data_IF_686206835837
#
_entry.id   IF_686206835837
#
_cell.length_a   1.000
_cell.length_b   1.000
_cell.length_c   1.000
_cell.angle_alpha   90.00
_cell.angle_beta   90.00
_cell.angle_gamma   90.00
#
_symmetry.space_group_name_H-M   'P 1'
#
loop_
_entity.id
_entity.type
_entity.pdbx_description
1 polymer ?
#
# COMPACT_ATOMS: atom_id res chain seq x y z
N UNK A 1 32.17 62.45 42.51
CA UNK A 1 31.75 61.25 43.44
C UNK A 1 29.90 60.75 43.08
N UNK A 2 30.57 59.88 43.24
CA UNK A 2 31.35 58.44 42.82
C UNK A 2 30.74 57.27 41.87
N UNK A 3 31.54 56.94 41.06
CA UNK A 3 32.02 55.40 41.02
C UNK A 3 30.86 54.08 40.35
N UNK A 4 29.96 54.42 38.92
CA UNK A 4 29.47 53.22 39.16
C UNK A 4 30.48 52.56 38.34
N UNK A 5 30.29 51.11 38.92
CA UNK A 5 30.99 49.92 38.51
C UNK A 5 30.27 49.06 37.78
N UNK A 6 30.68 48.30 36.44
CA UNK A 6 30.05 47.41 35.80
C UNK A 6 30.55 45.94 36.40
N UNK A 7 29.35 45.25 36.21
CA UNK A 7 29.70 43.73 36.18
C UNK A 7 28.87 42.68 36.62
N UNK A 8 28.54 42.13 35.32
CA UNK A 8 28.18 40.58 35.38
C UNK A 8 27.01 39.51 35.95
N UNK A 9 26.38 38.90 35.22
CA UNK A 9 25.77 37.51 35.11
C UNK A 9 24.76 37.23 36.08
N UNK A 10 23.71 36.96 35.39
CA UNK A 10 23.40 35.18 35.17
C UNK A 10 22.09 35.48 33.97
N UNK A 11 21.71 34.90 32.82
CA UNK A 11 21.00 34.31 32.68
C UNK A 11 20.32 32.73 33.06
N UNK A 12 18.89 32.57 33.36
CA UNK A 12 18.81 31.75 33.34
C UNK A 12 17.15 31.37 32.70
N UNK A 13 17.57 30.88 31.56
CA UNK A 13 16.35 30.98 30.50
C UNK A 13 15.48 29.64 31.15
N UNK A 14 14.21 30.07 30.72
CA UNK A 14 12.86 29.09 31.34
C UNK A 14 13.12 28.38 29.76
N UNK A 15 13.60 27.15 29.97
CA UNK A 15 13.47 25.84 29.02
C UNK A 15 11.83 25.87 28.86
N UNK A 16 11.05 26.40 27.10
CA UNK A 16 10.06 25.72 27.05
C UNK A 16 10.32 24.26 26.70
N UNK A 17 9.71 23.01 27.73
CA UNK A 17 9.22 21.98 26.95
C UNK A 17 8.14 22.37 26.05
N UNK A 18 8.59 22.40 25.21
CA UNK A 18 7.47 21.66 24.15
C UNK A 18 7.71 20.47 22.83
N UNK A 19 8.36 19.48 24.04
CA UNK A 19 7.91 18.43 23.16
C UNK A 19 6.52 17.77 22.69
N UNK A 20 6.08 18.08 21.33
CA UNK A 20 5.07 17.88 20.40
C UNK A 20 5.82 17.16 19.84
N UNK A 21 5.90 15.68 20.14
CA UNK A 21 6.13 14.35 19.59
C UNK A 21 5.43 14.79 17.92
N UNK A 22 6.08 15.08 17.18
CA UNK A 22 5.71 15.41 15.16
C UNK A 22 5.88 14.07 14.86
N UNK A 23 5.20 12.99 14.95
CA UNK A 23 5.08 11.70 14.14
C UNK A 23 6.03 11.75 13.24
N UNK A 24 7.46 10.99 13.46
CA UNK A 24 8.71 10.79 12.64
C UNK A 24 8.11 9.35 12.24
N UNK A 25 7.90 9.17 10.85
CA UNK A 25 7.45 8.04 9.84
C UNK A 25 9.39 7.24 10.16
N UNK A 26 8.73 6.43 10.81
CA UNK A 26 9.53 4.78 11.12
C UNK A 26 10.28 4.58 9.89
N UNK A 27 11.55 4.62 9.82
CA UNK A 27 12.32 4.57 9.20
C UNK A 27 12.59 3.65 7.93
N UNK A 28 12.04 2.40 8.79
CA UNK A 28 11.22 1.32 7.57
C UNK A 28 10.53 1.63 6.68
N UNK A 29 9.65 2.60 6.91
CA UNK A 29 8.62 2.76 6.03
C UNK A 29 9.07 4.09 4.55
N UNK A 30 10.63 4.88 4.91
CA UNK A 30 10.89 5.33 3.96
C UNK A 30 11.11 4.01 2.92
N UNK A 31 11.93 2.85 3.01
CA UNK A 31 11.72 1.55 2.33
C UNK A 31 10.91 1.15 1.36
N UNK A 32 9.73 1.44 2.09
CA UNK A 32 8.62 0.91 1.01
C UNK A 32 8.45 2.36 -0.19
N UNK A 33 8.97 3.10 0.08
CA UNK A 33 8.79 4.24 -1.21
C UNK A 33 7.05 4.46 -1.92
N UNK A 34 7.16 4.38 -3.03
CA UNK A 34 5.89 4.87 -3.51
C UNK A 34 4.78 3.37 -3.65
N UNK A 35 5.04 2.23 -2.90
CA UNK A 35 4.32 0.83 -2.74
C UNK A 35 3.44 1.07 -1.91
N UNK A 36 3.64 1.93 -0.61
CA UNK A 36 3.00 1.86 0.19
C UNK A 36 2.77 3.11 1.54
N UNK A 37 1.76 3.89 1.15
CA UNK A 37 1.90 5.21 1.31
C UNK A 37 1.54 5.08 3.28
N UNK A 38 2.96 5.26 3.82
CA UNK A 38 3.32 5.04 4.96
C UNK A 38 2.10 5.79 6.20
N UNK A 39 1.94 6.82 5.81
CA UNK A 39 0.23 7.65 6.90
C UNK A 39 -0.55 6.86 6.92
N UNK A 40 -1.33 6.43 5.63
CA UNK A 40 -2.35 5.18 5.64
C UNK A 40 -1.99 4.03 6.26
N UNK A 41 -0.98 3.71 5.68
CA UNK A 41 -0.61 2.25 6.86
C UNK A 41 -0.57 2.32 8.43
N UNK A 42 0.22 3.56 8.69
CA UNK A 42 0.20 3.40 10.07
C UNK A 42 -0.91 3.67 10.45
N UNK A 43 -2.08 4.12 10.16
CA UNK A 43 -3.67 4.12 10.63
C UNK A 43 -3.77 3.02 10.93
N UNK A 44 -3.71 1.65 9.94
CA UNK A 44 -4.17 0.34 10.04
C UNK A 44 -3.39 -0.28 11.48
N UNK A 45 -2.12 0.04 11.71
CA UNK A 45 -1.05 -0.16 12.27
C UNK A 45 -1.32 0.04 13.70
N UNK A 46 -1.75 1.44 14.62
CA UNK A 46 -2.49 1.90 15.39
C UNK A 46 -3.75 1.05 15.73
N UNK A 47 -4.38 0.48 14.99
CA UNK A 47 -5.78 -0.46 15.46
C UNK A 47 -4.84 -1.66 16.20
N UNK A 48 -3.83 -1.88 16.19
CA UNK A 48 -3.25 -3.25 16.70
C UNK A 48 -3.08 -2.98 18.08
N UNK A 49 -3.41 -4.08 19.00
CA UNK A 49 -3.67 -3.70 20.58
C UNK A 49 -1.82 -3.44 21.20
N UNK A 50 -0.76 -3.88 21.05
CA UNK A 50 0.42 -3.44 20.92
C UNK A 50 1.36 -3.29 20.18
N UNK A 51 2.68 -3.03 19.86
CA UNK A 51 3.57 -2.76 18.84
C UNK A 51 4.44 -4.40 18.54
N UNK A 52 4.33 -5.15 19.42
CA UNK A 52 4.43 -7.01 19.16
C UNK A 52 3.50 -8.09 19.03
N UNK A 53 2.05 -7.87 19.03
CA UNK A 53 1.08 -7.98 18.50
C UNK A 53 0.42 -7.18 17.07
N UNK A 54 0.76 -7.42 16.19
CA UNK A 54 0.37 -7.02 15.36
C UNK A 54 -0.82 -7.85 14.48
N UNK A 55 -1.81 -8.29 15.30
CA UNK A 55 -2.81 -9.87 14.63
C UNK A 55 -4.08 -8.89 13.96
N UNK A 56 -4.18 -7.94 14.02
CA UNK A 56 -5.29 -7.14 13.55
C UNK A 56 -4.82 -7.01 11.77
N UNK A 57 -3.94 -5.43 11.75
CA UNK A 57 -3.11 -4.99 10.63
C UNK A 57 -3.07 -6.34 9.65
N UNK A 58 -2.13 -7.73 10.39
CA UNK A 58 -1.81 -8.54 9.57
C UNK A 58 -2.81 -9.47 8.69
N UNK A 59 -3.95 -9.50 9.75
CA UNK A 59 -5.16 -10.37 9.21
C UNK A 59 -5.79 -9.51 7.95
N UNK A 60 -6.16 -8.25 7.99
CA UNK A 60 -6.37 -7.34 7.01
C UNK A 60 -5.10 -7.57 5.66
N UNK A 61 -4.08 -7.28 5.44
CA UNK A 61 -2.80 -7.41 4.67
C UNK A 61 -3.37 -8.83 3.79
N UNK A 62 -3.39 -9.92 4.78
CA UNK A 62 -3.43 -11.59 4.53
C UNK A 62 -4.96 -12.03 3.56
N UNK A 63 -5.77 -10.78 4.08
CA UNK A 63 -7.23 -11.04 3.64
C UNK A 63 -7.56 -10.41 2.46
N UNK A 64 -6.39 -8.98 2.19
CA UNK A 64 -6.41 -8.45 1.15
C UNK A 64 -5.59 -9.03 -0.22
N UNK A 65 -4.64 -9.70 0.25
CA UNK A 65 -4.15 -10.97 -0.76
C UNK A 65 -4.73 -12.13 -1.37
N UNK A 66 -5.82 -12.70 -0.56
CA UNK A 66 -6.68 -13.50 -1.03
C UNK A 66 -7.69 -12.83 -1.85
N UNK A 67 -7.82 -11.44 -1.62
CA UNK A 67 -8.95 -11.04 -2.46
C UNK A 67 -8.39 -10.72 -3.65
N UNK A 68 -7.00 -9.97 -3.64
CA UNK A 68 -6.73 -9.62 -4.82
C UNK A 68 -6.37 -10.59 -5.99
N UNK A 69 -5.99 -12.35 -5.51
CA UNK A 69 -5.50 -12.90 -6.12
C UNK A 69 -6.88 -13.53 -6.56
N UNK A 70 -8.07 -13.49 -6.18
CA UNK A 70 -9.26 -14.00 -6.28
C UNK A 70 -9.68 -13.10 -7.43
N UNK A 71 -9.44 -11.61 -7.78
CA UNK A 71 -9.91 -11.02 -8.31
C UNK A 71 -9.56 -10.85 -9.60
N UNK A 72 -8.05 -11.17 -9.87
CA UNK A 72 -7.13 -11.28 -10.51
C UNK A 72 -7.39 -12.46 -12.05
N UNK A 73 -8.03 -13.97 -11.34
CA UNK A 73 -8.22 -15.05 -11.89
C UNK A 73 -9.60 -14.31 -12.56
N UNK A 74 -10.41 -13.78 -12.06
CA UNK A 74 -11.63 -13.08 -12.77
C UNK A 74 -11.30 -12.16 -13.65
N UNK A 75 -10.37 -11.35 -13.64
CA UNK A 75 -9.82 -10.36 -14.88
C UNK A 75 -9.52 -11.02 -15.94
N UNK A 76 -8.40 -11.84 -15.59
CA UNK A 76 -7.87 -13.05 -16.57
C UNK A 76 -9.29 -13.85 -18.07
N UNK A 77 -10.22 -13.74 -16.91
CA UNK A 77 -11.56 -14.64 -17.04
C UNK A 77 -12.36 -13.77 -18.32
N UNK A 78 -12.41 -12.27 -17.22
CA UNK A 78 -13.12 -11.30 -18.07
C UNK A 78 -12.55 -10.94 -19.17
N UNK A 79 -11.19 -10.45 -19.35
CA UNK A 79 -10.39 -10.35 -20.34
C UNK A 79 -10.15 -11.34 -21.72
N UNK A 80 -10.60 -12.71 -21.71
CA UNK A 80 -10.56 -13.66 -22.30
C UNK A 80 -12.55 -13.45 -23.10
N UNK A 81 -13.10 -13.04 -22.47
CA UNK A 81 -14.45 -13.21 -22.68
C UNK A 81 -14.67 -11.41 -23.26
N UNK A 82 -13.57 -10.74 -23.08
CA UNK A 82 -13.99 -9.24 -23.91
C UNK A 82 -14.80 -8.60 -22.62
N UNK A 83 -15.54 -8.85 -21.29
CA UNK A 83 -16.30 -8.28 -21.00
C UNK A 83 -15.73 -6.76 -20.05
N UNK A 84 -15.79 -5.18 -20.82
CA UNK A 84 -15.58 -4.45 -20.43
C UNK A 84 -16.68 -3.71 -18.85
N UNK A 85 -17.27 -4.13 -18.92
CA UNK A 85 -18.12 -4.10 -17.96
C UNK A 85 -17.74 -4.86 -16.23
N UNK A 86 -17.34 -6.07 -16.31
CA UNK A 86 -16.40 -7.00 -15.39
C UNK A 86 -15.80 -6.65 -14.78
N UNK A 87 -14.57 -5.86 -15.95
CA UNK A 87 -13.49 -5.75 -15.84
C UNK A 87 -13.05 -4.27 -14.98
N UNK A 88 -14.44 -3.13 -15.32
CA UNK A 88 -14.66 -1.94 -14.85
C UNK A 88 -15.12 -2.34 -13.54
N UNK A 89 -15.88 -3.64 -13.17
CA UNK A 89 -16.54 -3.89 -11.95
C UNK A 89 -15.34 -4.16 -11.08
N UNK A 90 -14.53 -4.90 -11.52
CA UNK A 90 -13.66 -5.85 -10.66
C UNK A 90 -12.19 -4.88 -10.63
N UNK A 91 -11.82 -3.97 -11.25
CA UNK A 91 -11.01 -2.51 -10.95
C UNK A 91 -11.58 -1.62 -9.80
N UNK A 92 -12.84 -1.24 -9.87
CA UNK A 92 -13.42 -0.37 -8.62
C UNK A 92 -13.33 -1.31 -7.82
N UNK A 93 -13.49 -2.92 -7.34
CA UNK A 93 -13.94 -3.58 -6.22
C UNK A 93 -12.40 -3.39 -5.62
N UNK A 94 -11.38 -3.78 -6.17
CA UNK A 94 -9.56 -3.82 -5.97
C UNK A 94 -9.26 -2.47 -5.83
N UNK A 95 -9.48 -1.44 -6.62
CA UNK A 95 -9.45 -0.06 -6.00
C UNK A 95 -9.56 0.49 -4.85
N UNK A 96 -11.16 -0.65 -4.03
CA UNK A 96 -11.72 0.41 -2.70
C UNK A 96 -10.51 -0.43 -1.41
N UNK A 97 -10.47 -1.67 -2.18
CA UNK A 97 -9.31 -2.36 -1.15
C UNK A 97 -8.04 -1.99 -1.19
N UNK A 98 -6.58 -1.73 -1.94
CA UNK A 98 -6.26 -1.44 -2.16
C UNK A 98 -5.72 -0.29 -1.65
N UNK A 99 -6.60 1.27 -1.76
CA UNK A 99 -6.80 2.54 -0.68
C UNK A 99 -6.96 2.52 0.29
N UNK A 100 -7.86 1.17 1.22
CA UNK A 100 -7.70 1.22 2.67
C UNK A 100 -6.14 0.66 3.15
N UNK A 101 -5.54 0.37 2.23
CA UNK A 101 -4.29 -0.33 2.91
C UNK A 101 -2.77 0.82 2.49
N UNK A 102 -3.29 1.86 1.82
CA UNK A 102 -2.59 2.60 1.42
C UNK A 102 -1.57 2.25 -0.01
N UNK A 103 -1.95 1.27 -0.47
CA UNK A 103 -1.46 0.68 -2.13
C UNK A 103 -1.45 1.37 -2.76
N UNK A 104 -0.92 2.89 -3.00
CA UNK A 104 -0.86 3.90 -4.00
C UNK A 104 -0.84 3.28 -5.23
N UNK A 105 0.36 2.08 -5.77
CA UNK A 105 -0.03 1.96 -7.22
C UNK A 105 -0.44 0.80 -7.54
N UNK A 106 -0.91 0.28 -6.70
CA UNK A 106 -2.08 -0.88 -6.81
C UNK A 106 -3.30 -0.53 -6.98
N UNK A 107 -4.17 1.03 -6.10
CA UNK A 107 -4.90 1.24 -6.39
C UNK A 107 -5.19 2.01 -7.85
N UNK A 108 -3.91 2.84 -8.39
CA UNK A 108 -4.23 3.99 -9.95
C UNK A 108 -4.55 2.66 -10.75
N UNK A 109 -3.44 1.79 -10.76
CA UNK A 109 -3.83 0.98 -11.66
C UNK A 109 -5.23 0.31 -11.62
N UNK A 110 -5.61 -0.42 -10.69
CA UNK A 110 -6.79 -0.33 -10.58
C UNK A 110 -7.95 0.37 -11.09
N UNK A 111 -7.93 1.91 -10.78
CA UNK A 111 -8.60 2.75 -11.72
C UNK A 111 -8.57 3.07 -12.88
N UNK A 112 -7.43 2.76 -13.51
CA UNK A 112 -7.05 2.71 -15.20
C UNK A 112 -7.61 1.58 -15.35
N UNK A 113 -8.08 0.51 -14.98
CA UNK A 113 -8.86 -0.54 -15.09
C UNK A 113 -10.27 -0.02 -15.38
N UNK A 114 -10.76 0.44 -14.03
CA UNK A 114 -12.20 0.82 -13.92
C UNK A 114 -11.94 1.64 -15.28
N UNK A 115 -11.59 2.72 -15.23
CA UNK A 115 -11.57 3.56 -16.23
C UNK A 115 -11.91 3.11 -18.06
N UNK A 116 -10.93 2.22 -18.25
CA UNK A 116 -10.94 1.70 -19.49
C UNK A 116 -12.15 0.59 -19.63
N UNK A 117 -12.28 -0.02 -18.91
CA UNK A 117 -13.52 -0.66 -18.65
C UNK A 117 -15.25 0.30 -19.25
N UNK A 118 -15.41 1.19 -18.77
CA UNK A 118 -15.91 2.44 -18.88
C UNK A 118 -15.90 3.06 -19.89
N UNK A 119 -14.75 2.42 -21.21
CA UNK A 119 -14.78 3.06 -22.29
C UNK A 119 -14.79 4.36 -22.41
N UNK A 120 -13.32 4.62 -21.71
CA UNK A 120 -12.73 6.18 -21.36
C UNK A 120 -10.75 6.12 -21.13
N UNK A 121 -10.77 7.29 -21.13
CA UNK A 121 -9.04 7.51 -21.07
C UNK A 121 -8.54 6.70 -19.73
N UNK A 122 -6.77 6.88 -19.32
CA UNK A 122 -6.50 6.40 -18.03
C UNK A 122 -6.83 7.26 -16.90
N UNK A 123 -6.83 9.09 -17.56
CA UNK A 123 -7.78 9.79 -16.52
C UNK A 123 -9.26 9.74 -16.16
N UNK A 124 -9.65 9.36 -16.46
CA UNK A 124 -11.46 8.91 -16.88
C UNK A 124 -12.18 9.89 -16.95
N UNK A 125 -11.54 11.17 -18.37
CA UNK A 125 -11.84 12.12 -18.88
C UNK A 125 -13.04 11.94 -20.18
N UNK A 126 -12.15 11.70 -21.11
CA UNK A 126 -12.11 11.49 -22.23
C UNK A 126 -12.61 9.88 -22.79
N UNK A 127 -13.91 10.16 -23.43
CA UNK A 127 -14.26 8.89 -24.10
C UNK A 127 -13.58 8.13 -25.10
N UNK A 128 -13.30 6.63 -24.97
CA UNK A 128 -12.86 5.65 -26.31
C UNK A 128 -13.77 4.77 -26.80
N UNK A 129 -14.31 4.91 -27.98
CA UNK A 129 -14.91 4.75 -28.59
C UNK A 129 -14.46 2.68 -29.26
N UNK A 130 -13.38 2.92 -29.24
CA UNK A 130 -12.74 1.39 -29.66
C UNK A 130 -12.41 0.84 -28.71
N UNK A 131 -12.91 -0.37 -28.53
CA UNK A 131 -13.38 -1.33 -27.21
C UNK A 131 -12.31 -2.05 -27.60
N UNK A 132 -11.57 -2.14 -28.48
CA UNK A 132 -10.34 -3.33 -28.90
C UNK A 132 -8.97 -2.52 -28.29
N UNK A 133 -8.92 -1.41 -28.98
CA UNK A 133 -8.25 -0.19 -27.70
C UNK A 133 -8.08 0.05 -26.03
N UNK A 134 -9.85 -0.16 -25.40
CA UNK A 134 -9.77 -0.28 -24.57
C UNK A 134 -9.71 -1.41 -23.94
N UNK A 135 -9.71 -2.83 -23.76
CA UNK A 135 -8.72 -3.95 -23.88
C UNK A 135 -7.33 -4.05 -23.72
N UNK A 136 -7.16 -3.42 -24.59
CA UNK A 136 -5.19 -3.63 -24.89
C UNK A 136 -4.88 -2.96 -24.01
N UNK A 137 -5.46 -1.34 -23.52
CA UNK A 137 -5.33 -1.12 -22.38
C UNK A 137 -5.29 -1.68 -20.95
N UNK A 138 -6.15 -2.38 -20.87
CA UNK A 138 -6.55 -3.31 -19.47
C UNK A 138 -5.32 -4.63 -19.51
N UNK A 139 -5.14 -4.78 -20.65
CA UNK A 139 -4.04 -5.99 -20.69
C UNK A 139 -2.98 -5.71 -20.02
N UNK A 140 -2.69 -3.98 -20.61
CA UNK A 140 -1.14 -3.61 -20.46
C UNK A 140 -0.98 -2.94 -19.05
N UNK A 141 -2.25 -2.74 -18.31
CA UNK A 141 -2.15 -2.13 -17.05
C UNK A 141 -2.47 -2.89 -16.14
N UNK A 142 -3.23 -4.33 -16.76
CA UNK A 142 -3.49 -5.74 -15.34
C UNK A 142 -1.96 -6.62 -15.02
N UNK A 143 -1.27 -6.54 -16.44
CA UNK A 143 0.25 -6.93 -16.30
C UNK A 143 1.58 -6.03 -15.44
N UNK A 144 0.91 -4.60 -15.44
CA UNK A 144 1.34 -4.03 -14.52
C UNK A 144 1.06 -4.38 -13.25
N UNK A 145 -0.10 -4.31 -12.90
CA UNK A 145 -0.84 -4.14 -11.59
C UNK A 145 -0.51 -5.64 -11.29
N UNK A 146 -0.31 -6.53 -11.41
CA UNK A 146 0.66 -8.08 -10.99
C UNK A 146 1.89 -8.12 -10.68
N UNK A 147 2.85 -7.25 -11.10
CA UNK A 147 3.99 -6.58 -10.64
C UNK A 147 4.13 -5.83 -9.50
N UNK A 148 3.19 -4.74 -9.43
CA UNK A 148 2.86 -3.91 -8.78
C UNK A 148 2.70 -4.89 -7.09
N UNK A 149 1.72 -5.39 -7.01
CA UNK A 149 0.98 -6.36 -6.39
C UNK A 149 2.18 -7.29 -5.50
N UNK A 150 3.17 -7.78 -6.15
CA UNK A 150 3.97 -8.83 -6.19
C UNK A 150 5.21 -7.99 -5.32
N UNK A 151 5.07 -6.66 -5.81
CA UNK A 151 6.31 -5.89 -4.73
C UNK A 151 5.79 -5.64 -3.28
N UNK A 152 4.40 -4.70 -3.73
CA UNK A 152 3.49 -5.09 -2.14
C UNK A 152 3.61 -6.19 -1.47
N UNK A 153 3.63 -7.40 -1.83
CA UNK A 153 3.24 -8.47 -0.91
C UNK A 153 4.53 -8.87 -0.10
N UNK A 154 5.67 -8.44 -1.62
CA UNK A 154 7.28 -8.91 -0.75
C UNK A 154 7.54 -8.12 0.51
N UNK A 155 6.97 -6.48 0.20
CA UNK A 155 7.15 -5.89 1.66
C UNK A 155 6.76 -6.66 2.61
N UNK A 156 5.12 -6.14 2.14
CA UNK A 156 4.22 -6.62 3.65
C UNK A 156 5.02 -7.72 4.56
N UNK A 157 4.87 -9.02 3.25
CA UNK A 157 5.33 -9.92 4.27
C UNK A 157 6.24 -9.94 4.59
N UNK A 158 7.72 -9.53 3.92
CA UNK A 158 9.00 -8.93 5.02
C UNK A 158 8.99 -8.40 6.79
N UNK A 159 8.08 -7.16 6.31
CA UNK A 159 7.38 -6.68 7.41
C UNK A 159 6.83 -7.54 8.58
N UNK A 160 6.08 -8.26 8.34
CA UNK A 160 5.05 -9.36 8.91
C UNK A 160 5.90 -10.69 9.74
N UNK A 161 7.55 -10.99 9.20
CA UNK A 161 8.51 -11.93 9.38
C UNK A 161 7.67 -13.01 8.34
N UNK A 162 7.09 -13.07 7.70
CA UNK A 162 6.21 -14.11 6.71
C UNK A 162 7.43 -14.54 5.78
N UNK A 163 7.83 -15.97 5.59
CA UNK A 163 8.70 -16.22 4.86
C UNK A 163 8.18 -16.57 3.42
N UNK A 164 8.69 -16.38 2.24
CA UNK A 164 8.08 -17.07 1.33
C UNK A 164 7.96 -18.61 1.21
N UNK A 165 7.25 -19.19 0.03
CA UNK A 165 7.25 -20.47 0.36
C UNK A 165 8.43 -21.47 -0.11
N UNK A 166 9.53 -20.62 -0.72
CA UNK A 166 10.70 -21.66 -0.85
C UNK A 166 11.63 -21.64 0.21
N UNK A 167 11.46 -21.28 1.33
CA UNK A 167 12.50 -21.23 2.58
C UNK A 167 11.73 -22.78 3.68
N UNK A 168 10.53 -23.23 4.02
CA UNK A 168 10.92 -24.45 4.29
C UNK A 168 11.56 -25.59 3.49
N UNK A 169 12.51 -25.75 4.51
CA UNK A 169 13.32 -27.34 4.63
C UNK A 169 12.33 -28.28 4.43
N UNK A 170 12.55 -29.22 3.44
CA UNK A 170 11.82 -30.65 3.90
C UNK A 170 11.91 -30.82 5.53
N UNK A 171 10.84 -30.97 5.69
CA UNK A 171 10.52 -31.82 7.40
C UNK A 171 11.39 -33.24 7.57
N UNK A 172 12.53 -33.05 8.17
CA UNK A 172 13.18 -34.09 8.38
C UNK A 172 12.12 -34.88 9.14
N UNK A 173 11.33 -36.03 8.64
CA UNK A 173 11.20 -37.50 9.43
C UNK A 173 12.44 -38.23 9.30
N UNK A 174 12.90 -38.28 10.55
CA UNK A 174 14.19 -39.09 11.16
C UNK A 174 13.68 -39.20 12.84
N UNK A 175 12.84 -40.08 13.20
CA UNK A 175 13.95 -40.84 14.68
C UNK A 175 12.99 -40.34 16.08
N UNK A 176 12.40 -40.86 16.22
CA UNK A 176 12.20 -42.74 16.78
C UNK A 176 11.02 -43.07 17.09
#
# INVERSE_FOLDING_TARGET
MSDTHSLHESEAGVETEADADQGQIPAIFNEWGENVDAATFMQILEMDDDEDDKEFSKSIVLGFFDQAEATFIKMDDALESKDLAALSSLGHFLKGSSATLGLSKVMNSCEKIQHFGQKKDAEGINDEEDEDKCLGWIEETFNKLKKEYDEVVRILKTYYGIKPPSETAPEEDSKA
#
